data_IF_772283411584
#
_entry.id   IF_772283411584
#
_cell.length_a   1.000
_cell.length_b   1.000
_cell.length_c   1.000
_cell.angle_alpha   90.00
_cell.angle_beta   90.00
_cell.angle_gamma   90.00
#
_symmetry.space_group_name_H-M   'P 1'
#
loop_
_entity.id
_entity.type
_entity.pdbx_description
1 polymer ?
#
# COMPACT_ATOMS: atom_id res chain seq x y z
N UNK A 1 26.03 9.90 -13.41
CA UNK A 1 25.44 8.71 -13.29
C UNK A 1 24.26 9.33 -13.46
N UNK A 2 23.32 8.94 -14.82
CA UNK A 2 22.16 9.55 -15.04
C UNK A 2 20.74 8.47 -14.77
N UNK A 3 19.70 8.73 -13.99
CA UNK A 3 18.90 8.22 -13.59
C UNK A 3 18.07 7.85 -14.67
N UNK A 4 17.73 6.79 -15.41
CA UNK A 4 16.82 6.53 -15.92
C UNK A 4 15.58 5.64 -15.27
N UNK A 5 14.21 5.35 -16.14
CA UNK A 5 13.49 4.57 -16.41
C UNK A 5 13.31 3.56 -15.58
N UNK A 6 15.23 2.57 -15.08
CA UNK A 6 15.17 1.57 -15.25
C UNK A 6 15.27 1.38 -13.46
N UNK A 7 15.84 2.51 -13.38
CA UNK A 7 16.17 2.80 -11.58
C UNK A 7 14.96 2.93 -11.27
N UNK A 8 14.19 3.64 -11.72
CA UNK A 8 12.62 3.87 -10.72
C UNK A 8 12.05 2.63 -11.04
N UNK A 9 11.81 2.13 -12.00
CA UNK A 9 10.91 0.35 -12.25
C UNK A 9 11.66 -0.52 -11.46
N UNK A 10 12.82 0.03 -11.25
CA UNK A 10 13.68 -0.85 -9.93
C UNK A 10 13.21 -1.20 -8.17
N UNK A 11 13.19 0.31 -8.10
CA UNK A 11 12.40 0.85 -6.70
C UNK A 11 10.94 0.30 -6.75
N UNK A 12 10.20 0.75 -7.66
CA UNK A 12 9.18 -0.03 -7.57
C UNK A 12 8.32 -1.14 -7.16
N UNK A 13 9.66 -2.40 -8.47
CA UNK A 13 9.83 -3.87 -8.01
C UNK A 13 10.33 -4.40 -6.68
N UNK A 14 10.93 -3.36 -6.20
CA UNK A 14 11.40 -3.74 -4.47
C UNK A 14 11.15 -3.56 -3.81
N UNK A 15 10.17 -2.42 -3.72
CA UNK A 15 8.70 -2.16 -2.75
C UNK A 15 7.74 -2.82 -2.87
N UNK A 16 7.10 -3.10 -3.79
CA UNK A 16 6.47 -4.02 -4.74
C UNK A 16 6.49 -5.45 -3.37
N UNK A 17 7.49 -5.51 -3.73
CA UNK A 17 8.04 -7.37 -3.37
C UNK A 17 8.26 -7.22 -2.20
N UNK A 18 8.63 -6.09 -1.09
CA UNK A 18 8.61 -6.27 0.13
C UNK A 18 6.91 -6.12 0.68
N UNK A 19 6.37 -5.29 0.01
CA UNK A 19 5.32 -5.22 0.32
C UNK A 19 4.58 -6.72 0.49
N UNK A 20 4.36 -7.27 -0.32
CA UNK A 20 3.91 -8.62 -0.53
C UNK A 20 4.41 -9.64 0.33
N UNK A 21 6.02 -9.62 0.86
CA UNK A 21 6.43 -10.43 2.07
C UNK A 21 6.07 -9.67 3.20
N UNK A 22 5.60 -8.49 3.24
CA UNK A 22 4.96 -7.90 4.59
C UNK A 22 3.86 -8.15 4.80
N UNK A 23 3.01 -8.79 3.92
CA UNK A 23 1.67 -9.72 3.75
C UNK A 23 1.99 -10.95 4.52
N UNK A 24 2.72 -11.56 3.84
CA UNK A 24 2.80 -13.17 4.20
C UNK A 24 3.72 -13.42 5.43
N UNK A 25 4.72 -12.48 5.83
CA UNK A 25 5.37 -13.14 6.70
C UNK A 25 4.40 -12.26 8.32
N UNK A 26 3.44 -11.35 7.88
CA UNK A 26 3.08 -10.46 9.28
C UNK A 26 1.17 -10.55 9.03
N UNK A 27 0.76 -11.64 8.18
CA UNK A 27 -0.63 -12.00 8.13
C UNK A 27 -1.60 -12.12 9.40
N UNK A 28 -1.24 -11.93 10.52
CA UNK A 28 -1.86 -12.06 11.58
C UNK A 28 -2.14 -10.24 11.89
N UNK A 29 -1.77 -9.72 11.82
CA UNK A 29 -1.59 -8.06 12.34
C UNK A 29 -1.81 -7.45 11.33
N UNK A 30 -3.08 -6.62 11.60
CA UNK A 30 -4.00 -6.22 11.22
C UNK A 30 -3.20 -4.68 10.13
N UNK A 31 -2.36 -4.15 11.22
CA UNK A 31 -2.01 -2.41 11.04
C UNK A 31 -0.59 -3.07 9.50
N UNK A 32 0.17 -4.27 10.20
CA UNK A 32 0.98 -4.67 8.81
C UNK A 32 0.52 -4.54 7.56
N UNK A 33 -0.61 -5.77 7.65
CA UNK A 33 -1.79 -5.89 6.36
C UNK A 33 -1.68 -4.45 5.49
N UNK A 34 -2.59 -3.58 6.15
CA UNK A 34 -2.80 -2.10 5.44
C UNK A 34 -1.45 -1.78 5.29
N UNK A 35 -0.20 -1.37 5.74
CA UNK A 35 0.96 -0.56 5.67
C UNK A 35 1.56 -1.37 4.49
N UNK A 36 1.55 -2.91 4.42
CA UNK A 36 2.02 -3.52 3.26
C UNK A 36 1.27 -3.43 1.91
N UNK A 37 0.05 -3.15 1.81
CA UNK A 37 -1.21 -3.24 0.44
C UNK A 37 -0.62 -1.60 0.33
N UNK A 38 -0.44 -0.73 1.26
CA UNK A 38 -0.40 0.67 1.07
C UNK A 38 1.47 0.98 0.07
N UNK A 39 2.41 0.38 0.59
CA UNK A 39 3.28 0.16 0.29
C UNK A 39 3.33 -0.52 -1.45
N UNK A 40 2.47 -1.39 -1.80
CA UNK A 40 2.43 -1.55 -2.64
C UNK A 40 1.81 -1.18 -3.71
N UNK A 41 1.03 -0.39 -3.44
CA UNK A 41 -0.12 0.74 -3.86
C UNK A 41 1.04 2.39 -4.19
N UNK A 42 2.15 2.48 -2.95
CA UNK A 42 3.16 3.58 -4.13
C UNK A 42 3.91 3.02 -4.89
N UNK A 43 4.31 1.45 -4.69
CA UNK A 43 5.39 1.08 -6.17
C UNK A 43 4.19 1.10 -7.41
N UNK A 44 2.91 0.78 -7.47
CA UNK A 44 2.24 1.26 -9.04
C UNK A 44 2.55 2.82 -8.80
N UNK A 45 2.33 3.72 -8.22
CA UNK A 45 2.42 4.75 -7.84
C UNK A 45 4.01 5.49 -8.64
N UNK A 46 4.69 4.84 -8.36
CA UNK A 46 6.13 5.15 -8.50
C UNK A 46 6.36 4.48 -10.05
N UNK A 47 5.72 3.60 -10.44
CA UNK A 47 5.91 3.46 -12.22
C UNK A 47 4.74 3.84 -12.84
N UNK A 48 4.06 3.95 -12.39
CA UNK A 48 3.05 5.25 -13.21
C UNK A 48 3.03 6.80 -14.00
N UNK A 49 4.04 6.97 -12.55
CA UNK A 49 4.87 8.47 -12.71
C UNK A 49 6.02 8.46 -13.42
N UNK A 50 6.69 7.20 -13.17
CA UNK A 50 8.19 6.98 -14.25
C UNK A 50 7.84 6.94 -15.44
N UNK A 51 6.59 6.16 -16.11
CA UNK A 51 6.25 5.92 -17.06
C UNK A 51 5.42 6.66 -18.01
N UNK A 52 5.33 8.00 -17.71
CA UNK A 52 4.31 9.21 -17.76
C UNK A 52 5.38 10.19 -18.18
N UNK A 53 6.45 10.62 -17.13
CA UNK A 53 7.66 11.17 -17.30
C UNK A 53 8.63 10.91 -18.17
N UNK A 54 8.79 9.69 -18.71
CA UNK A 54 9.68 8.92 -19.87
C UNK A 54 9.24 8.84 -20.93
N UNK A 55 8.06 8.72 -21.41
CA UNK A 55 7.06 9.09 -21.75
C UNK A 55 6.81 10.16 -22.15
N UNK A 56 6.49 11.28 -21.47
CA UNK A 56 6.47 12.48 -21.99
C UNK A 56 5.18 13.48 -22.33
N UNK A 57 4.40 12.63 -21.24
CA UNK A 57 2.87 12.91 -21.40
C UNK A 57 2.62 12.92 -19.72
N UNK A 58 1.19 13.27 -19.86
CA UNK A 58 0.43 13.52 -18.11
C UNK A 58 -0.18 12.30 -17.87
N UNK A 59 -0.60 11.53 -18.88
CA UNK A 59 -1.52 10.11 -18.47
C UNK A 59 -1.22 9.39 -16.86
N UNK A 60 0.07 9.35 -16.65
CA UNK A 60 0.45 8.28 -16.04
C UNK A 60 0.14 9.15 -14.30
N UNK A 61 0.87 10.35 -14.50
CA UNK A 61 0.57 11.19 -13.35
C UNK A 61 -0.41 11.41 -12.95
N UNK A 62 -1.66 11.51 -14.22
CA UNK A 62 -3.06 11.66 -13.51
C UNK A 62 -3.47 10.55 -13.21
N UNK A 63 -3.43 9.31 -13.27
CA UNK A 63 -3.56 7.96 -13.10
C UNK A 63 -3.44 7.92 -11.77
N UNK A 64 -2.05 8.32 -10.86
CA UNK A 64 -1.02 8.07 -9.82
C UNK A 64 -2.05 9.34 -9.04
N UNK A 65 -2.37 10.36 -9.23
CA UNK A 65 -3.39 11.20 -8.58
C UNK A 65 -4.39 10.18 -7.85
N UNK A 66 -5.37 9.69 -8.95
CA UNK A 66 -6.86 8.79 -8.62
C UNK A 66 -5.90 7.62 -7.91
N UNK A 67 -5.05 7.12 -8.12
CA UNK A 67 -4.59 5.98 -7.27
C UNK A 67 -4.14 6.56 -5.67
N UNK A 68 -3.62 7.90 -5.74
CA UNK A 68 -3.22 8.13 -4.14
C UNK A 68 -4.61 9.06 -3.25
N UNK A 69 -5.50 9.32 -4.12
CA UNK A 69 -7.39 9.84 -4.00
C UNK A 69 -7.66 8.09 -3.14
N UNK A 70 -7.65 7.11 -4.30
CA UNK A 70 -8.49 5.86 -3.86
C UNK A 70 -7.55 5.45 -1.91
N UNK A 71 -6.27 5.62 -2.13
CA UNK A 71 -5.51 4.81 -1.44
C UNK A 71 -5.62 5.94 0.19
N UNK A 72 -5.41 6.78 -0.01
CA UNK A 72 -5.93 7.59 1.04
C UNK A 72 -7.61 7.73 1.61
N UNK A 73 -8.55 7.30 0.82
CA UNK A 73 -9.66 7.43 1.32
C UNK A 73 -10.09 6.02 2.25
N UNK A 74 -9.11 4.64 1.75
CA UNK A 74 -8.77 3.20 2.09
C UNK A 74 -8.15 3.24 3.36
N UNK A 75 -7.48 3.96 3.34
CA UNK A 75 -6.64 4.36 4.84
C UNK A 75 -7.53 4.68 5.70
N UNK A 76 -8.37 5.89 5.54
CA UNK A 76 -8.85 6.33 6.76
C UNK A 76 -10.16 5.45 7.13
N UNK A 77 -10.82 4.55 6.26
CA UNK A 77 -11.39 3.97 6.93
C UNK A 77 -11.04 2.68 7.04
N UNK A 78 -9.78 1.89 6.53
CA UNK A 78 -9.12 0.83 7.62
C UNK A 78 -8.67 1.15 8.86
N UNK A 79 -8.40 2.64 9.11
CA UNK A 79 -7.55 3.08 9.91
C UNK A 79 -8.97 3.25 11.32
N UNK A 80 -9.91 3.96 10.66
CA UNK A 80 -11.52 4.16 11.73
C UNK A 80 -11.50 2.79 12.17
N UNK A 81 -11.55 1.61 11.12
CA UNK A 81 -11.90 0.04 11.46
C UNK A 81 -11.08 -0.42 12.04
N UNK A 82 -9.92 -0.35 12.42
CA UNK A 82 -8.53 -0.61 13.57
C UNK A 82 -8.86 0.40 14.60
N UNK A 83 -9.26 0.90 14.82
CA UNK A 83 -9.34 1.79 16.27
C UNK A 83 -10.61 1.35 17.11
N UNK A 84 -11.92 1.18 15.96
CA UNK A 84 -12.64 0.61 16.81
C UNK A 84 -12.63 -1.06 17.18
N UNK A 85 -11.70 -1.75 16.60
CA UNK A 85 -11.53 -2.94 16.74
C UNK A 85 -10.43 -2.95 18.17
N UNK A 86 -9.67 -2.41 17.97
CA UNK A 86 -8.44 -2.09 19.26
C UNK A 86 -9.30 -1.54 20.09
N UNK A 87 -10.18 -0.39 20.44
CA UNK A 87 -10.75 -0.50 21.56
C UNK A 87 -11.97 -1.01 22.56
N UNK A 88 -12.44 -2.11 21.59
CA UNK A 88 -13.24 -3.07 21.68
C UNK A 88 -13.00 -4.22 22.34
N UNK A 89 -11.37 -4.57 21.57
CA UNK A 89 -10.54 -5.86 21.75
C UNK A 89 -9.36 -5.72 22.46
N UNK A 90 -9.01 -4.59 22.62
CA UNK A 90 -7.24 -4.33 23.26
C UNK A 90 -6.42 -5.08 22.26
N UNK A 91 -6.42 -5.49 20.91
CA UNK A 91 -5.80 -6.29 20.19
C UNK A 91 -6.38 -6.08 18.65
N UNK A 92 -5.37 -5.71 18.02
CA UNK A 92 -5.53 -5.56 16.16
C UNK A 92 -4.96 -6.94 15.58
N UNK A 93 -4.90 -7.62 16.07
CA UNK A 93 -3.91 -8.95 15.73
C UNK A 93 -5.57 -9.32 14.59
N UNK A 94 -5.73 -10.74 13.54
CA UNK A 94 -6.17 -11.07 12.58
C UNK A 94 -6.84 -12.10 13.86
N UNK A 95 -6.70 -13.08 14.37
CA UNK A 95 -6.49 -13.60 15.16
C UNK A 95 -7.65 -13.26 16.40
N UNK A 96 -8.24 -12.09 16.57
CA UNK A 96 -8.64 -11.32 17.59
C UNK A 96 -10.05 -11.28 16.54
N UNK A 97 -9.84 -10.70 15.72
CA UNK A 97 -10.89 -9.99 14.73
C UNK A 97 -11.51 -11.54 14.24
N UNK A 98 -10.86 -12.76 14.28
CA UNK A 98 -11.49 -14.14 14.15
C UNK A 98 -12.55 -14.36 15.21
N UNK A 99 -12.04 -14.16 16.48
CA UNK A 99 -12.43 -14.81 18.17
C UNK A 99 -13.45 -13.77 17.90
N UNK A 100 -13.80 -13.10 17.36
CA UNK A 100 -14.88 -11.82 17.10
C UNK A 100 -16.58 -13.01 16.61
N UNK A 101 -16.27 -13.68 15.95
CA UNK A 101 -17.12 -14.21 14.74
C UNK A 101 -17.37 -15.71 15.28
N UNK A 102 -16.49 -15.83 16.74
CA UNK A 102 -16.70 -17.65 16.99
C UNK A 102 -16.94 -17.06 18.94
#
# INVERSE_FOLDING_TARGET
MTIGLGHYLSVGAILFTLGIFGIFLNRKNVIVILMSIELMLLAVNINLVAFSHFNGDLVGQVFALFVLTVAAAESAIGLAIIVVYFRNRGSIAVEDVNMMKG
#
